data_IF_555862061791
#
_entry.id   IF_555862061791
#
_cell.length_a   1.000
_cell.length_b   1.000
_cell.length_c   1.000
_cell.angle_alpha   90.00
_cell.angle_beta   90.00
_cell.angle_gamma   90.00
#
_symmetry.space_group_name_H-M   'P 1'
#
loop_
_entity.id
_entity.type
_entity.pdbx_description
1 polymer ?
#
# COMPACT_ATOMS: atom_id res chain seq x y z
N UNK A 1 25.93 2.75 -2.71
CA UNK A 1 26.16 1.18 -2.83
C UNK A 1 27.01 0.86 -3.90
N UNK A 2 28.06 0.14 -3.92
CA UNK A 2 28.41 -0.57 -4.62
C UNK A 2 27.70 -1.63 -5.96
N UNK A 3 28.09 -1.47 -6.77
CA UNK A 3 27.42 -2.39 -8.14
C UNK A 3 27.12 -3.74 -7.59
N UNK A 4 28.06 -4.25 -6.61
CA UNK A 4 28.27 -5.83 -6.21
C UNK A 4 27.28 -5.92 -5.32
N UNK A 5 27.00 -5.08 -4.54
CA UNK A 5 26.21 -4.71 -3.27
C UNK A 5 24.61 -4.42 -3.87
N UNK A 6 24.20 -3.72 -4.70
CA UNK A 6 23.15 -3.34 -5.16
C UNK A 6 22.27 -4.59 -5.81
N UNK A 7 23.05 -5.56 -6.46
CA UNK A 7 22.80 -6.94 -7.00
C UNK A 7 22.42 -7.74 -6.18
N UNK A 8 23.46 -7.83 -4.84
CA UNK A 8 23.11 -8.84 -3.77
C UNK A 8 21.84 -8.50 -3.33
N UNK A 9 21.67 -7.04 -2.60
CA UNK A 9 20.58 -6.48 -1.85
C UNK A 9 19.43 -6.65 -2.88
N UNK A 10 19.11 -6.30 -4.04
CA UNK A 10 18.35 -6.67 -4.71
C UNK A 10 17.64 -8.06 -4.79
N UNK A 11 18.56 -9.21 -5.37
CA UNK A 11 18.50 -10.29 -4.51
C UNK A 11 17.90 -10.36 -3.65
N UNK A 12 18.67 -10.61 -2.51
CA UNK A 12 17.81 -10.78 -1.37
C UNK A 12 16.70 -10.11 -0.99
N UNK A 13 16.01 -8.99 -1.50
CA UNK A 13 14.62 -9.01 -1.27
C UNK A 13 13.86 -9.30 -2.24
N UNK A 14 13.79 -9.73 -3.58
CA UNK A 14 13.49 -10.21 -4.24
C UNK A 14 12.93 -11.78 -3.66
N UNK A 15 13.61 -12.38 -3.07
CA UNK A 15 13.62 -13.78 -2.39
C UNK A 15 12.62 -13.69 -1.30
N UNK A 16 12.94 -12.54 -0.47
CA UNK A 16 12.47 -12.54 0.92
C UNK A 16 11.17 -12.02 0.47
N UNK A 17 10.91 -10.79 0.20
CA UNK A 17 9.31 -10.34 -0.41
C UNK A 17 8.55 -11.45 -1.41
N UNK A 18 9.53 -12.18 -2.66
CA UNK A 18 8.79 -13.38 -2.78
C UNK A 18 8.02 -14.58 -2.30
N UNK A 19 8.82 -14.93 -1.22
CA UNK A 19 8.56 -15.66 -0.47
C UNK A 19 7.41 -15.53 0.78
N UNK A 20 7.60 -14.58 1.12
CA UNK A 20 6.26 -13.41 1.89
C UNK A 20 5.19 -13.42 1.10
N UNK A 21 5.49 -13.24 -0.07
CA UNK A 21 4.07 -13.31 -0.94
C UNK A 21 3.19 -14.45 -0.93
N UNK A 22 4.18 -15.33 -1.48
CA UNK A 22 3.27 -16.22 -1.31
C UNK A 22 3.26 -17.60 0.02
N UNK A 23 3.19 -16.80 1.28
CA UNK A 23 2.83 -17.34 2.21
C UNK A 23 1.33 -17.64 2.37
N UNK A 24 0.52 -16.53 1.91
CA UNK A 24 -0.95 -16.40 2.52
C UNK A 24 -1.48 -17.43 1.56
N UNK A 25 -0.88 -17.88 0.01
CA UNK A 25 -1.62 -18.89 -0.53
C UNK A 25 -1.24 -19.95 -0.85
N UNK A 26 -0.10 -20.61 0.43
CA UNK A 26 0.25 -21.59 0.87
C UNK A 26 -0.44 -22.02 2.38
N UNK A 27 -1.29 -20.65 2.81
CA UNK A 27 -2.73 -20.91 4.05
C UNK A 27 -3.79 -21.30 3.40
N UNK A 28 -3.73 -20.63 2.54
CA UNK A 28 -5.10 -21.04 2.07
C UNK A 28 -5.32 -22.15 0.91
N UNK A 29 -4.39 -22.91 0.40
CA UNK A 29 -4.50 -24.00 0.16
C UNK A 29 -4.14 -25.25 1.46
N UNK A 30 -3.34 -24.87 2.32
CA UNK A 30 -4.22 -25.43 3.91
C UNK A 30 -5.19 -25.75 3.93
N UNK A 31 -5.56 -24.56 4.17
CA UNK A 31 -7.42 -24.53 4.70
C UNK A 31 -8.30 -24.97 3.96
N UNK A 32 -8.34 -25.02 2.64
CA UNK A 32 -8.75 -25.45 1.40
C UNK A 32 -8.91 -26.84 1.93
N UNK A 33 -7.43 -27.67 1.73
CA UNK A 33 -7.13 -28.75 1.98
C UNK A 33 -7.71 -29.33 2.81
N UNK A 34 -7.49 -29.01 4.50
CA UNK A 34 -7.43 -29.19 5.57
C UNK A 34 -9.21 -29.40 6.09
N UNK A 35 -10.17 -28.26 5.37
CA UNK A 35 -11.74 -28.42 5.40
C UNK A 35 -12.30 -29.16 4.39
N UNK A 36 -11.90 -29.05 3.29
CA UNK A 36 -12.73 -29.79 2.75
C UNK A 36 -12.22 -31.46 2.45
N UNK A 37 -11.24 -31.77 2.34
CA UNK A 37 -10.41 -33.10 2.72
C UNK A 37 -11.09 -33.84 3.92
N UNK A 38 -11.02 -32.64 5.17
CA UNK A 38 -11.32 -33.13 6.60
C UNK A 38 -12.98 -33.23 7.07
N UNK A 39 -13.35 -33.06 6.02
CA UNK A 39 -15.22 -32.92 6.14
C UNK A 39 -15.30 -34.41 5.63
N UNK A 40 -14.74 -34.59 4.60
CA UNK A 40 -15.01 -36.50 4.10
C UNK A 40 -14.70 -37.03 4.67
N UNK A 41 -13.10 -37.07 4.60
CA UNK A 41 -12.76 -38.44 5.30
C UNK A 41 -13.02 -38.69 7.20
N UNK A 42 -12.91 -37.92 7.94
CA UNK A 42 -13.40 -37.80 9.49
C UNK A 42 -14.35 -36.61 10.31
N UNK A 43 -15.65 -36.90 9.81
CA UNK A 43 -16.69 -35.86 10.94
C UNK A 43 -16.36 -35.91 12.12
N UNK A 44 -16.18 -36.51 12.60
CA UNK A 44 -15.87 -36.46 14.35
C UNK A 44 -14.81 -36.12 14.75
N UNK A 45 -13.94 -35.77 14.25
CA UNK A 45 -12.67 -34.92 14.27
C UNK A 45 -12.52 -33.50 13.60
N UNK A 46 -13.46 -33.12 12.73
CA UNK A 46 -13.31 -32.43 12.09
C UNK A 46 -12.88 -31.09 12.20
N UNK A 47 -13.84 -30.51 13.43
CA UNK A 47 -13.28 -29.16 14.28
C UNK A 47 -12.06 -28.72 14.38
N UNK A 48 -11.29 -29.72 15.10
CA UNK A 48 -10.14 -29.85 15.57
C UNK A 48 -8.98 -29.42 14.38
N UNK A 49 -9.23 -30.42 13.29
CA UNK A 49 -8.33 -30.28 12.00
C UNK A 49 -8.81 -28.62 11.38
N UNK A 50 -9.79 -28.50 11.56
CA UNK A 50 -10.28 -27.14 10.95
C UNK A 50 -9.46 -25.83 11.83
N UNK A 51 -9.37 -25.79 13.25
CA UNK A 51 -8.55 -25.05 14.06
C UNK A 51 -7.10 -24.89 13.49
N UNK A 52 -6.45 -26.05 13.78
CA UNK A 52 -5.35 -26.27 13.34
C UNK A 52 -5.02 -25.73 11.79
N UNK A 53 -5.43 -25.71 11.10
CA UNK A 53 -5.15 -25.33 9.62
C UNK A 53 -5.11 -23.79 9.69
N UNK A 54 -6.01 -23.36 10.22
CA UNK A 54 -6.22 -21.80 10.68
C UNK A 54 -5.02 -21.32 11.51
N UNK A 55 -5.04 -22.08 12.60
CA UNK A 55 -3.39 -21.39 13.00
C UNK A 55 -1.96 -21.44 12.09
N UNK A 56 -1.83 -22.77 11.49
CA UNK A 56 -0.96 -23.18 10.58
C UNK A 56 -1.23 -21.92 9.52
N UNK A 57 -1.94 -21.40 8.91
CA UNK A 57 -2.25 -20.53 8.11
C UNK A 57 -1.94 -18.70 9.18
N UNK A 58 -2.18 -18.83 10.15
CA UNK A 58 -1.95 -17.54 11.00
C UNK A 58 -0.37 -17.56 10.96
N UNK A 59 0.06 -18.42 11.14
CA UNK A 59 1.94 -18.81 11.45
C UNK A 59 2.49 -18.63 10.09
N UNK A 60 1.62 -19.07 8.95
CA UNK A 60 2.43 -18.47 7.81
C UNK A 60 2.16 -17.16 7.65
N UNK A 61 1.00 -16.35 7.45
CA UNK A 61 1.19 -14.92 7.36
C UNK A 61 2.17 -14.52 8.27
N UNK A 62 1.85 -14.81 9.71
CA UNK A 62 3.27 -14.43 10.85
C UNK A 62 4.41 -14.40 10.13
N UNK A 63 5.33 -15.31 9.41
CA UNK A 63 5.99 -15.82 9.08
C UNK A 63 6.68 -15.08 7.94
N UNK A 64 5.27 -14.33 6.99
CA UNK A 64 5.47 -13.20 6.09
C UNK A 64 5.57 -11.69 6.27
N UNK A 65 5.16 -11.35 7.59
CA UNK A 65 5.34 -10.61 8.40
C UNK A 65 7.06 -10.29 8.94
N UNK A 66 7.54 -11.68 9.33
CA UNK A 66 8.75 -11.56 10.07
C UNK A 66 10.26 -10.85 8.96
N UNK A 67 9.53 -12.15 7.59
CA UNK A 67 10.48 -11.83 6.08
C UNK A 67 10.32 -10.63 5.70
N UNK A 68 8.89 -10.12 5.93
CA UNK A 68 9.14 -8.22 5.33
C UNK A 68 9.99 -7.19 6.07
N UNK A 69 9.50 -7.48 7.78
CA UNK A 69 10.42 -6.82 8.38
C UNK A 69 12.08 -6.90 8.39
N UNK A 70 12.42 -8.22 7.88
CA UNK A 70 13.98 -8.81 7.29
C UNK A 70 14.18 -8.17 6.48
N UNK A 71 13.18 -7.84 4.96
CA UNK A 71 13.39 -7.45 3.98
C UNK A 71 13.56 -5.71 4.05
N UNK A 72 12.48 -5.10 5.12
CA UNK A 72 12.93 -3.54 5.48
C UNK A 72 14.35 -3.26 6.25
N UNK A 73 14.69 -4.22 7.40
CA UNK A 73 15.79 -3.84 7.51
C UNK A 73 16.96 -3.96 6.86
N UNK A 74 17.34 -4.72 5.99
CA UNK A 74 18.27 -5.12 5.09
C UNK A 74 18.17 -4.37 4.25
N UNK A 75 17.66 -3.35 3.12
CA UNK A 75 17.16 -2.27 2.54
C UNK A 75 17.31 -0.83 3.25
N UNK A 76 17.32 -0.96 4.66
CA UNK A 76 17.64 0.24 5.31
C UNK A 76 18.59 0.03 5.45
N UNK A 77 19.68 -0.86 5.77
CA UNK A 77 21.00 -1.16 5.85
C UNK A 77 21.52 -0.98 4.91
N UNK A 78 20.99 -0.88 3.60
CA UNK A 78 22.22 -0.90 2.65
C UNK A 78 21.56 0.49 1.59
N UNK A 79 20.63 1.06 2.08
CA UNK A 79 20.71 2.52 1.83
C UNK A 79 20.97 3.79 3.16
N UNK A 80 20.95 3.37 3.96
CA UNK A 80 21.51 4.05 5.36
C UNK A 80 20.65 5.10 5.50
N UNK A 81 19.25 5.12 5.15
CA UNK A 81 18.24 5.75 5.68
C UNK A 81 18.20 5.64 7.22
N UNK A 82 18.42 7.47 7.72
CA UNK A 82 18.04 7.42 8.86
C UNK A 82 17.00 8.16 9.13
N UNK A 83 15.97 7.31 9.26
CA UNK A 83 14.40 7.70 9.61
C UNK A 83 14.18 8.16 10.96
N UNK A 84 14.79 8.98 11.52
CA UNK A 84 14.83 9.16 13.19
C UNK A 84 15.62 10.87 12.90
N UNK A 85 16.18 11.13 11.54
CA UNK A 85 16.48 12.85 11.69
C UNK A 85 15.59 14.03 11.50
N UNK A 86 14.30 13.62 10.88
CA UNK A 86 13.68 13.98 10.35
C UNK A 86 12.03 14.48 11.25
N UNK A 87 12.24 13.82 12.56
CA UNK A 87 11.12 14.42 13.18
C UNK A 87 11.57 15.60 14.36
N UNK A 88 12.52 16.11 14.41
CA UNK A 88 13.09 16.89 15.37
C UNK A 88 13.32 18.28 15.17
N UNK A 89 12.80 18.91 13.90
CA UNK A 89 13.04 19.91 13.21
C UNK A 89 11.69 21.01 13.02
N UNK A 90 10.61 20.05 13.41
CA UNK A 90 8.69 21.16 13.38
C UNK A 90 8.74 21.65 14.52
N UNK A 91 9.54 21.40 15.93
CA UNK A 91 8.75 21.97 16.86
C UNK A 91 9.16 23.20 17.79
N UNK A 92 10.28 23.68 16.92
CA UNK A 92 10.30 25.18 17.22
C UNK A 92 10.47 25.99 16.62
N UNK A 93 9.12 26.94 16.14
CA UNK A 93 9.23 28.04 15.61
C UNK A 93 7.59 28.82 15.53
N UNK A 94 7.13 28.48 17.22
CA UNK A 94 5.79 29.46 17.08
C UNK A 94 5.59 29.35 18.61
N UNK A 95 6.48 30.58 19.07
CA UNK A 95 6.21 31.26 20.57
C UNK A 95 7.08 32.25 20.78
N UNK A 96 6.57 33.23 20.47
CA UNK A 96 7.19 34.40 21.22
C UNK A 96 6.78 35.70 20.18
N UNK A 97 5.42 36.14 20.20
CA UNK A 97 5.37 37.73 20.61
C UNK A 97 4.29 38.31 20.92
N UNK A 98 3.99 38.29 22.52
CA UNK A 98 2.51 38.99 22.83
C UNK A 98 2.30 40.85 22.35
N UNK A 99 0.84 40.72 22.31
CA UNK A 99 0.45 41.88 22.95
C UNK A 99 0.46 43.31 23.06
N UNK A 100 0.04 44.02 22.09
CA UNK A 100 -0.54 45.58 22.23
C UNK A 100 -1.96 45.81 21.82
N UNK A 101 -2.99 45.99 22.60
CA UNK A 101 -4.56 46.27 22.75
C UNK A 101 -4.66 47.35 22.16
N UNK A 102 -5.66 47.77 21.47
CA UNK A 102 -6.71 48.29 21.44
C UNK A 102 -7.92 48.15 20.57
N UNK A 103 -9.44 48.37 20.90
CA UNK A 103 -10.31 48.44 20.99
C UNK A 103 -10.66 49.57 20.02
N UNK A 104 -11.88 49.50 18.60
CA UNK A 104 -12.91 50.10 18.67
C UNK A 104 -13.65 50.58 17.39
N UNK A 105 -14.83 50.02 17.14
CA UNK A 105 -15.68 50.14 15.28
C UNK A 105 -15.65 51.38 15.32
N UNK A 106 -15.76 51.88 14.15
CA UNK A 106 -16.52 53.09 13.72
C UNK A 106 -16.88 53.26 12.16
N UNK A 107 -18.24 52.80 11.82
CA UNK A 107 -18.51 53.15 10.76
C UNK A 107 -18.35 54.69 9.78
N UNK A 108 -18.67 54.74 8.60
CA UNK A 108 -19.05 55.73 7.60
C UNK A 108 -18.11 55.94 6.22
N UNK A 109 -17.91 55.78 5.45
CA UNK A 109 -18.95 56.11 4.17
C UNK A 109 -18.55 57.46 3.48
N UNK A 110 -18.32 57.49 1.83
CA UNK A 110 -18.72 58.48 1.30
C UNK A 110 -17.15 59.10 0.80
N UNK A 111 -17.03 58.99 -0.69
CA UNK A 111 -17.04 60.37 -1.31
C UNK A 111 -15.45 60.08 -2.05
N UNK A 112 -15.78 60.32 -3.31
CA UNK A 112 -14.89 61.33 -4.86
C UNK A 112 -14.22 61.67 -5.04
N UNK A 113 -13.42 61.27 -6.40
CA UNK A 113 -12.44 61.95 -7.10
C UNK A 113 -11.25 62.06 -7.29
N UNK A 114 -10.43 61.08 -8.29
CA UNK A 114 -10.36 62.00 -9.71
C UNK A 114 -9.31 63.21 -9.35
N UNK A 115 -7.85 62.92 -10.49
CA UNK A 115 -7.45 63.89 -11.01
C UNK A 115 -6.47 64.61 -11.04
N UNK A 116 -5.53 64.69 -11.50
CA UNK A 116 -4.46 65.72 -12.25
C UNK A 116 -3.35 65.86 -11.04
N UNK A 117 -1.84 66.12 -11.32
CA UNK A 117 -1.60 66.36 -12.30
C UNK A 117 0.20 66.67 -12.04
N UNK A 118 0.81 66.80 -13.79
CA UNK A 118 1.88 67.65 -13.96
C UNK A 118 3.07 66.52 -14.52
N UNK A 119 3.29 66.73 -15.93
CA UNK A 119 4.59 66.61 -16.71
C UNK A 119 5.53 67.71 -16.32
N UNK A 120 6.54 67.50 -17.25
CA UNK A 120 8.05 68.44 -17.81
C UNK A 120 9.29 68.09 -16.78
N UNK A 121 10.42 68.31 -17.50
CA UNK A 121 10.67 68.37 -19.04
C UNK A 121 12.38 68.47 -19.26
N UNK A 122 13.10 67.95 -19.79
CA UNK A 122 14.59 68.63 -20.16
C UNK A 122 15.47 68.51 -19.01
N UNK A 123 17.02 67.87 -19.21
CA UNK A 123 17.70 67.75 -20.82
C UNK A 123 19.12 67.89 -20.34
N UNK A 124 19.86 67.42 -21.36
CA UNK A 124 21.13 67.73 -21.90
C UNK A 124 22.22 66.98 -20.88
N UNK A 125 23.75 66.47 -21.28
CA UNK A 125 24.23 66.83 -22.30
C UNK A 125 25.83 65.58 -22.19
N UNK A 126 26.14 65.35 -23.57
CA UNK A 126 27.29 64.98 -23.27
C UNK A 126 28.27 63.02 -22.70
N UNK A 127 28.91 62.38 -23.54
CA UNK A 127 30.22 62.57 -24.23
C UNK A 127 30.66 61.37 -25.06
N UNK A 128 31.28 61.43 -26.02
CA UNK A 128 32.25 60.78 -26.81
C UNK A 128 32.05 59.03 -26.56
N UNK A 129 31.93 58.76 -27.81
CA UNK A 129 32.45 57.88 -28.33
C UNK A 129 33.82 56.58 -28.58
N UNK A 130 33.57 55.95 -29.32
CA UNK A 130 34.64 54.68 -29.77
C UNK A 130 35.27 54.17 -28.83
N UNK A 131 35.23 52.20 -29.07
CA UNK A 131 35.42 51.30 -29.54
C UNK A 131 36.33 50.17 -29.77
N UNK A 132 36.03 49.34 -29.99
CA UNK A 132 36.55 47.89 -30.72
C UNK A 132 37.97 47.39 -29.62
N UNK A 133 37.34 45.91 -29.64
CA UNK A 133 38.86 45.00 -29.77
C UNK A 133 39.24 44.53 -28.34
N UNK A 134 39.11 43.14 -27.54
CA UNK A 134 39.63 41.72 -27.51
C UNK A 134 41.03 41.68 -26.36
N UNK A 135 40.85 41.26 -25.38
CA UNK A 135 41.32 40.69 -25.12
C UNK A 135 41.06 40.05 -23.43
N UNK A 136 40.72 38.63 -23.48
CA UNK A 136 41.56 37.67 -23.18
C UNK A 136 41.99 37.72 -21.57
N UNK A 137 41.00 37.35 -20.82
CA UNK A 137 41.02 36.92 -19.47
C UNK A 137 40.60 35.17 -19.21
N UNK A 138 41.67 34.55 -18.41
CA UNK A 138 41.19 32.92 -18.57
C UNK A 138 39.82 32.50 -17.53
N UNK A 139 39.09 31.86 -17.73
CA UNK A 139 37.91 31.44 -16.70
C UNK A 139 39.02 30.11 -16.11
N UNK A 140 39.72 30.32 -15.29
CA UNK A 140 40.47 28.98 -13.81
C UNK A 140 39.23 28.53 -12.86
N UNK A 141 38.10 29.47 -13.07
CA UNK A 141 37.08 29.36 -12.00
C UNK A 141 35.67 28.30 -12.65
N UNK A 142 35.94 27.53 -13.06
CA UNK A 142 34.46 26.70 -13.60
C UNK A 142 34.49 25.45 -13.34
N UNK A 143 35.19 25.06 -12.31
CA UNK A 143 35.23 23.28 -11.91
C UNK A 143 34.96 23.78 -10.20
N UNK A 144 33.37 24.00 -10.12
CA UNK A 144 32.40 23.82 -9.17
C UNK A 144 31.26 23.87 -9.00
N UNK A 145 31.13 23.14 -10.53
CA UNK A 145 29.92 22.65 -10.83
C UNK A 145 29.53 21.34 -10.05
N UNK A 146 29.42 21.69 -9.13
CA UNK A 146 28.46 20.34 -8.11
C UNK A 146 27.91 18.98 -8.64
N UNK A 147 28.31 18.00 -8.47
CA UNK A 147 28.30 16.71 -8.49
C UNK A 147 27.41 16.37 -7.67
N UNK A 148 26.38 17.66 -7.63
CA UNK A 148 25.12 17.14 -6.56
C UNK A 148 24.10 16.74 -7.03
N UNK A 149 23.68 15.70 -7.88
CA UNK A 149 23.49 15.55 -8.55
C UNK A 149 22.94 13.71 -9.03
N UNK A 150 22.78 13.19 -7.82
CA UNK A 150 22.68 11.38 -7.53
C UNK A 150 21.42 11.02 -6.70
N UNK A 151 20.19 11.89 -6.41
CA UNK A 151 19.17 11.30 -5.81
C UNK A 151 17.73 11.81 -6.11
N UNK A 152 16.94 11.01 -7.14
CA UNK A 152 15.70 10.69 -6.20
C UNK A 152 14.93 9.58 -5.76
N UNK A 153 15.44 8.41 -5.65
CA UNK A 153 15.07 7.30 -4.83
C UNK A 153 15.97 6.22 -4.26
N UNK A 154 17.25 6.55 -3.90
CA UNK A 154 17.49 5.74 -3.08
C UNK A 154 17.48 4.04 -3.24
N UNK A 155 18.01 3.64 -4.44
CA UNK A 155 17.96 1.93 -4.20
C UNK A 155 16.14 1.52 -4.31
N UNK A 156 15.65 1.95 -5.79
CA UNK A 156 14.55 0.97 -5.74
C UNK A 156 15.12 -0.62 -6.83
N UNK A 157 14.61 -1.29 -6.69
CA UNK A 157 14.96 -2.52 -7.42
C UNK A 157 14.05 -3.14 -8.65
N UNK A 158 14.07 -3.68 -9.32
CA UNK A 158 13.15 -4.04 -10.54
C UNK A 158 13.64 -5.57 -11.39
N UNK A 159 12.77 -5.90 -11.63
CA UNK A 159 13.01 -7.34 -12.40
C UNK A 159 11.96 -7.92 -12.28
N UNK A 160 12.29 -9.30 -13.73
CA UNK A 160 11.03 -10.40 -13.75
C UNK A 160 11.66 -11.64 -13.47
N UNK A 161 10.02 -11.74 -12.44
CA UNK A 161 10.43 -13.03 -12.10
C UNK A 161 10.09 -14.14 -12.92
N UNK A 162 8.95 -14.37 -14.24
CA UNK A 162 8.78 -15.45 -14.87
C UNK A 162 8.82 -14.47 -16.07
N UNK A 163 8.52 -15.07 -17.03
CA UNK A 163 8.02 -14.55 -18.72
C UNK A 163 6.68 -16.05 -18.87
N UNK A 164 5.80 -14.79 -18.63
CA UNK A 164 4.45 -15.84 -19.40
C UNK A 164 4.16 -16.05 -20.96
N UNK A 165 4.31 -14.95 -21.44
CA UNK A 165 3.90 -14.99 -22.93
C UNK A 165 4.37 -14.15 -23.67
N UNK A 166 4.86 -14.56 -24.89
CA UNK A 166 5.58 -13.55 -25.84
C UNK A 166 4.69 -13.76 -26.97
N UNK A 167 3.81 -12.28 -27.04
CA UNK A 167 3.17 -12.22 -28.79
C UNK A 167 3.90 -10.85 -29.20
N UNK A 168 4.76 -11.11 -30.09
CA UNK A 168 5.67 -9.94 -30.60
C UNK A 168 6.15 -9.07 -30.17
N UNK A 169 5.33 -7.64 -29.94
CA UNK A 169 5.75 -6.57 -29.34
C UNK A 169 5.02 -7.18 -27.76
N UNK A 170 4.34 -7.80 -27.42
CA UNK A 170 3.80 -7.63 -26.01
C UNK A 170 4.47 -8.68 -25.36
N UNK A 171 5.12 -8.35 -24.38
CA UNK A 171 5.75 -9.25 -23.43
C UNK A 171 4.97 -9.33 -21.67
N UNK A 172 4.19 -10.35 -21.84
CA UNK A 172 3.75 -10.67 -20.71
C UNK A 172 4.25 -11.15 -19.90
N UNK A 173 5.01 -10.69 -18.37
CA UNK A 173 5.49 -11.25 -17.37
C UNK A 173 5.36 -10.77 -16.21
N UNK A 174 5.73 -11.85 -14.93
CA UNK A 174 5.63 -11.90 -13.37
C UNK A 174 7.05 -10.74 -13.10
N UNK A 175 6.41 -9.40 -13.46
CA UNK A 175 7.48 -8.62 -12.56
C UNK A 175 7.62 -7.78 -11.24
N UNK A 176 8.68 -7.70 -10.80
CA UNK A 176 8.56 -6.86 -9.46
C UNK A 176 9.52 -5.50 -9.13
N UNK A 177 8.82 -4.96 -8.49
CA UNK A 177 9.32 -3.58 -8.60
C UNK A 177 9.08 -3.17 -7.05
N UNK A 178 10.56 -3.03 -6.48
CA UNK A 178 10.60 -3.37 -4.90
C UNK A 178 11.36 -1.64 -4.46
N UNK A 179 10.60 -0.36 -4.46
CA UNK A 179 11.23 0.86 -3.59
C UNK A 179 10.99 0.89 -2.09
N UNK A 180 11.29 1.80 -1.03
CA UNK A 180 11.06 2.24 0.03
C UNK A 180 9.34 1.78 0.33
N UNK A 181 8.49 2.47 -0.90
CA UNK A 181 7.45 3.03 -0.28
C UNK A 181 6.71 1.39 -0.49
N UNK A 182 7.02 0.56 -1.39
CA UNK A 182 6.80 -1.01 -1.49
C UNK A 182 6.87 -1.78 -0.23
N UNK A 183 8.08 -1.26 0.50
CA UNK A 183 8.50 -2.02 1.87
C UNK A 183 7.54 -1.80 2.70
N UNK A 184 7.71 -0.36 2.60
CA UNK A 184 6.86 0.35 4.15
C UNK A 184 5.50 -0.32 3.81
N UNK A 185 4.83 -0.54 3.00
CA UNK A 185 3.46 -1.15 2.40
C UNK A 185 3.62 -2.50 2.24
N UNK A 186 3.90 -3.26 2.39
CA UNK A 186 4.15 -4.44 2.27
C UNK A 186 4.23 -4.79 3.84
N UNK A 187 4.95 -4.59 4.59
CA UNK A 187 5.37 -4.67 6.01
C UNK A 187 4.12 -4.25 6.71
N UNK A 188 3.01 -3.34 6.23
CA UNK A 188 2.09 -2.39 7.01
C UNK A 188 0.97 -3.76 6.55
N UNK A 189 0.82 -3.96 5.49
CA UNK A 189 -0.22 -4.98 5.01
C UNK A 189 0.04 -6.66 5.81
N UNK A 190 1.17 -6.93 6.15
CA UNK A 190 1.36 -7.92 6.63
C UNK A 190 1.34 -8.04 8.08
N UNK A 191 1.40 -6.97 8.67
CA UNK A 191 1.30 -6.83 10.14
C UNK A 191 -0.41 -6.80 10.18
N UNK A 192 -0.98 -5.69 9.41
CA UNK A 192 -2.56 -5.96 9.66
C UNK A 192 -3.29 -7.11 9.52
N UNK A 193 -2.42 -7.98 8.40
CA UNK A 193 -3.32 -9.29 7.89
C UNK A 193 -2.95 -10.04 8.90
N UNK A 194 -1.83 -10.09 9.64
CA UNK A 194 -1.74 -10.85 10.62
C UNK A 194 -2.36 -10.51 11.72
N UNK A 195 -2.76 -9.63 12.85
CA UNK A 195 -3.65 -9.29 13.88
C UNK A 195 -5.03 -9.50 13.38
N UNK A 196 -5.64 -8.86 11.74
CA UNK A 196 -6.63 -9.61 11.37
C UNK A 196 -6.69 -11.29 11.30
N UNK A 197 -6.06 -11.44 11.24
CA UNK A 197 -5.80 -13.55 11.25
C UNK A 197 -6.15 -13.94 12.92
N UNK A 198 -5.73 -13.05 13.68
CA UNK A 198 -5.58 -13.45 14.75
C UNK A 198 -6.58 -13.94 15.12
N UNK A 199 -6.97 -11.97 15.34
CA UNK A 199 -8.50 -12.09 15.49
C UNK A 199 -9.81 -12.84 15.21
N UNK A 200 -9.72 -13.33 13.98
CA UNK A 200 -10.57 -13.64 13.04
C UNK A 200 -10.97 -15.33 13.81
N UNK A 201 -9.78 -15.69 14.67
CA UNK A 201 -9.85 -16.97 15.00
C UNK A 201 -10.73 -16.95 16.39
N UNK A 202 -10.83 -16.26 16.80
CA UNK A 202 -12.18 -15.84 17.92
C UNK A 202 -13.23 -15.47 17.42
N UNK A 203 -13.53 -14.39 16.49
CA UNK A 203 -14.49 -14.13 15.77
C UNK A 203 -15.35 -14.84 15.33
N UNK A 204 -14.99 -15.89 14.02
CA UNK A 204 -15.49 -16.97 13.40
C UNK A 204 -15.80 -18.11 14.70
N UNK A 205 -15.14 -18.49 15.91
CA UNK A 205 -15.36 -19.66 16.57
C UNK A 205 -16.72 -20.04 16.78
N UNK A 206 -18.22 -19.63 16.32
CA UNK A 206 -19.44 -20.28 16.26
C UNK A 206 -19.71 -20.85 14.75
N UNK A 207 -18.66 -20.19 14.08
CA UNK A 207 -18.60 -21.03 12.53
C UNK A 207 -17.99 -22.63 12.70
N UNK A 208 -17.86 -22.89 13.52
CA UNK A 208 -16.89 -24.50 13.45
C UNK A 208 -17.95 -25.30 14.07
N UNK A 209 -19.09 -24.90 14.26
CA UNK A 209 -20.46 -26.48 14.63
C UNK A 209 -20.84 -26.81 13.49
N UNK A 210 -21.15 -27.76 13.65
CA UNK A 210 -22.09 -28.71 12.49
C UNK A 210 -23.29 -28.12 12.45
N UNK A 211 -24.00 -26.93 13.06
CA UNK A 211 -25.20 -26.62 13.24
C UNK A 211 -24.83 -25.35 13.65
N UNK A 212 -24.64 -24.68 12.65
CA UNK A 212 -25.10 -23.06 12.58
C UNK A 212 -26.52 -22.14 12.52
N UNK A 213 -26.88 -21.35 13.92
CA UNK A 213 -28.09 -20.78 13.71
C UNK A 213 -27.97 -19.21 13.35
N UNK A 214 -28.49 -18.99 12.09
CA UNK A 214 -28.70 -17.08 11.78
C UNK A 214 -30.03 -16.94 12.25
N UNK A 215 -29.83 -16.26 13.38
CA UNK A 215 -30.91 -15.42 13.86
C UNK A 215 -31.31 -14.53 13.25
N UNK A 216 -30.44 -14.05 12.33
CA UNK A 216 -31.28 -12.86 10.70
C UNK A 216 -32.01 -13.27 10.20
N UNK A 217 -32.06 -14.77 9.25
CA UNK A 217 -32.80 -15.06 8.72
C UNK A 217 -34.06 -16.15 9.05
N UNK A 218 -35.33 -15.94 9.06
CA UNK A 218 -35.85 -16.01 9.35
C UNK A 218 -36.91 -17.36 7.95
N UNK A 219 -37.30 -18.37 8.29
CA UNK A 219 -37.97 -18.96 7.29
C UNK A 219 -39.19 -18.69 7.52
N UNK A 220 -40.11 -19.10 6.64
CA UNK A 220 -41.69 -19.37 6.60
C UNK A 220 -41.93 -20.73 8.02
N UNK A 221 -42.42 -19.55 8.89
CA UNK A 221 -42.71 -20.26 10.23
C UNK A 221 -42.42 -20.05 11.60
N UNK A 222 -41.15 -19.14 10.78
CA UNK A 222 -40.76 -18.43 12.21
C UNK A 222 -39.33 -18.74 12.93
N UNK A 223 -39.25 -20.46 12.44
CA UNK A 223 -37.44 -21.21 12.73
C UNK A 223 -36.57 -20.00 12.49
N UNK A 224 -35.35 -20.21 12.96
CA UNK A 224 -34.25 -20.01 12.36
C UNK A 224 -33.09 -20.43 11.40
N UNK A 225 -32.54 -19.66 10.50
CA UNK A 225 -31.97 -20.67 9.71
C UNK A 225 -30.77 -21.83 10.23
N UNK A 226 -30.43 -22.84 9.85
CA UNK A 226 -29.69 -23.68 10.08
C UNK A 226 -28.36 -24.06 9.44
N UNK A 227 -27.25 -23.73 8.99
CA UNK A 227 -26.52 -24.99 8.48
C UNK A 227 -25.21 -25.41 8.71
N UNK A 228 -24.64 -26.18 7.97
CA UNK A 228 -23.36 -26.52 8.65
C UNK A 228 -22.32 -25.15 8.32
N UNK A 229 -21.51 -25.23 9.39
CA UNK A 229 -20.57 -24.01 10.22
C UNK A 229 -19.36 -23.91 8.32
N UNK A 230 -18.79 -22.77 7.80
CA UNK A 230 -17.81 -22.50 7.04
C UNK A 230 -16.47 -21.53 7.23
N UNK A 231 -15.78 -22.37 8.76
CA UNK A 231 -14.88 -21.14 9.30
C UNK A 231 -14.10 -21.74 8.10
N UNK A 232 -13.38 -22.68 7.66
CA UNK A 232 -12.29 -22.88 6.77
C UNK A 232 -11.95 -22.33 5.40
N UNK A 233 -13.43 -21.96 4.79
CA UNK A 233 -13.93 -20.95 3.98
C UNK A 233 -13.75 -19.50 3.65
N UNK A 234 -14.32 -19.16 5.26
CA UNK A 234 -14.00 -17.89 5.08
C UNK A 234 -12.35 -17.15 5.57
N UNK A 235 -11.36 -17.99 6.13
CA UNK A 235 -9.88 -18.34 6.50
C UNK A 235 -9.49 -18.42 5.46
N UNK A 236 -9.90 -19.16 4.02
CA UNK A 236 -9.62 -19.40 3.13
C UNK A 236 -9.54 -17.88 2.08
N UNK A 237 -10.73 -17.64 2.23
CA UNK A 237 -10.80 -15.93 1.76
C UNK A 237 -9.83 -15.07 2.27
N UNK A 238 -10.08 -14.90 3.47
CA UNK A 238 -9.11 -14.20 4.03
C UNK A 238 -7.25 -14.26 3.62
N UNK A 239 -7.64 -15.14 3.63
CA UNK A 239 -5.58 -15.61 3.24
C UNK A 239 -5.47 -14.95 1.33
N UNK A 240 -6.59 -15.70 0.79
CA UNK A 240 -6.11 -15.09 -0.38
C UNK A 240 -6.52 -13.75 -0.79
N UNK A 241 -7.23 -13.15 0.75
CA UNK A 241 -7.60 -11.46 0.21
C UNK A 241 -5.94 -10.94 0.44
N UNK A 242 -5.15 -11.65 1.43
CA UNK A 242 -3.93 -10.95 2.13
C UNK A 242 -2.73 -11.25 0.91
N UNK A 243 -2.91 -12.52 -0.03
CA UNK A 243 -2.12 -13.02 -1.14
C UNK A 243 -2.36 -11.67 -2.47
N UNK A 244 -3.80 -11.60 -2.44
CA UNK A 244 -3.80 -10.41 -3.52
C UNK A 244 -3.79 -9.22 -3.28
N UNK A 245 -3.66 -8.77 -2.21
CA UNK A 245 -2.95 -7.12 -1.51
C UNK A 245 -1.59 -7.60 -1.81
N UNK A 246 -0.81 -8.07 -0.96
CA UNK A 246 0.50 -8.30 -1.62
C UNK A 246 1.03 -8.42 -2.89
N UNK A 247 0.68 -9.21 -3.65
CA UNK A 247 1.10 -9.33 -5.21
C UNK A 247 0.27 -7.75 -5.50
N UNK A 248 -0.52 -7.11 -5.35
CA UNK A 248 -0.69 -5.98 -6.08
C UNK A 248 -0.22 -5.22 -5.47
N UNK A 249 0.64 -4.99 -4.46
CA UNK A 249 1.84 -4.13 -3.62
C UNK A 249 3.45 -4.52 -4.37
N UNK A 250 3.93 -5.69 -4.85
CA UNK A 250 4.61 -5.86 -5.51
C UNK A 250 4.66 -5.75 -6.71
N UNK A 251 3.92 -5.70 -7.91
CA UNK A 251 3.67 -5.44 -8.90
C UNK A 251 4.46 -3.99 -9.78
N UNK A 252 5.31 -5.17 -10.17
CA UNK A 252 6.02 -4.57 -11.55
C UNK A 252 5.78 -3.58 -12.88
N UNK A 253 4.13 -4.01 -13.29
CA UNK A 253 3.76 -4.03 -14.26
C UNK A 253 1.93 -3.51 -14.50
N UNK A 254 1.67 -3.13 -15.21
CA UNK A 254 0.06 -2.54 -15.58
C UNK A 254 -0.49 -4.11 -15.37
N UNK A 255 -0.13 -5.45 -16.05
CA UNK A 255 -0.83 -6.10 -16.08
C UNK A 255 -0.89 -7.07 -14.85
N UNK A 256 0.33 -7.14 -14.26
CA UNK A 256 -0.18 -7.99 -13.09
C UNK A 256 -0.64 -6.68 -11.94
N UNK A 257 -0.80 -5.28 -11.84
CA UNK A 257 -1.59 -4.60 -10.69
C UNK A 257 -3.00 -5.03 -11.47
N UNK A 258 -3.46 -4.90 -12.86
CA UNK A 258 -5.07 -5.34 -12.84
C UNK A 258 -5.08 -6.91 -12.80
N UNK A 259 -4.31 -7.84 -12.84
CA UNK A 259 -4.86 -8.96 -12.42
C UNK A 259 -5.09 -9.10 -10.54
N UNK A 260 -4.30 -8.56 -9.82
CA UNK A 260 -4.68 -8.47 -8.42
C UNK A 260 -5.47 -7.76 -7.61
N UNK A 261 -5.93 -6.68 -8.61
CA UNK A 261 -6.69 -5.67 -8.79
C UNK A 261 -8.32 -6.23 -8.64
N UNK A 262 -8.47 -6.71 -9.72
CA UNK A 262 -9.15 -7.83 -10.01
C UNK A 262 -9.56 -8.96 -8.65
N UNK A 263 -8.64 -9.47 -8.46
CA UNK A 263 -8.58 -10.85 -7.16
C UNK A 263 -9.19 -9.86 -6.01
N UNK A 264 -8.22 -8.87 -5.67
CA UNK A 264 -8.66 -8.13 -4.56
C UNK A 264 -10.50 -8.01 -4.65
N UNK A 265 -10.77 -7.19 -5.62
CA UNK A 265 -11.89 -7.55 -5.82
C UNK A 265 -13.37 -8.54 -5.52
N UNK A 266 -12.82 -10.04 -6.21
CA UNK A 266 -13.35 -10.82 -6.08
C UNK A 266 -13.32 -11.06 -4.70
N UNK A 267 -11.76 -11.11 -3.86
CA UNK A 267 -12.10 -11.23 -2.74
C UNK A 267 -12.42 -10.86 -1.88
N UNK A 268 -13.14 -9.15 -2.13
CA UNK A 268 -13.78 -8.75 -1.20
C UNK A 268 -15.09 -9.05 -1.11
N UNK A 269 -15.85 -9.61 -2.12
CA UNK A 269 -17.09 -9.86 -2.67
C UNK A 269 -17.64 -11.15 -1.85
N UNK A 270 -16.58 -12.06 -1.86
CA UNK A 270 -16.46 -13.21 -1.14
C UNK A 270 -16.66 -13.43 0.12
N UNK A 271 -15.60 -12.38 0.64
CA UNK A 271 -15.24 -11.89 2.31
C UNK A 271 -16.87 -11.28 2.62
N UNK A 272 -17.65 -10.33 1.84
CA UNK A 272 -18.64 -9.30 2.23
C UNK A 272 -19.74 -10.43 2.16
N UNK A 273 -19.46 -11.06 0.97
CA UNK A 273 -21.31 -12.14 0.49
C UNK A 273 -21.08 -13.29 1.65
N UNK A 274 -20.34 -13.82 2.38
CA UNK A 274 -19.97 -14.91 3.12
C UNK A 274 -21.25 -15.61 3.71
N UNK A 275 -22.24 -14.49 4.21
CA UNK A 275 -23.53 -14.74 4.81
C UNK A 275 -24.56 -14.77 3.37
N UNK A 276 -24.17 -15.40 2.58
CA UNK A 276 -25.11 -15.56 1.65
C UNK A 276 -26.59 -15.78 1.77
N UNK A 277 -27.00 -16.01 2.60
CA UNK A 277 -28.37 -16.71 3.11
C UNK A 277 -29.32 -15.32 3.55
N UNK A 278 -28.40 -13.96 3.90
CA UNK A 278 -28.74 -12.78 4.08
C UNK A 278 -28.59 -11.81 2.99
N UNK A 279 -30.14 -11.62 2.56
CA UNK A 279 -30.67 -10.83 1.27
C UNK A 279 -29.41 -8.97 1.46
N UNK A 280 -29.22 -8.68 2.94
CA UNK A 280 -28.41 -7.54 3.31
C UNK A 280 -26.97 -7.72 2.52
N UNK A 281 -26.40 -9.08 3.30
CA UNK A 281 -24.81 -9.30 2.61
C UNK A 281 -24.96 -9.20 1.51
N UNK A 282 -25.65 -10.37 0.76
CA UNK A 282 -25.51 -10.69 -1.18
C UNK A 282 -26.46 -9.15 -1.31
N UNK A 283 -26.88 -8.66 -1.40
CA UNK A 283 -27.11 -7.20 -1.69
C UNK A 283 -25.86 -5.84 -1.71
N UNK A 284 -24.86 -5.92 -0.48
CA UNK A 284 -23.99 -5.33 -0.15
C UNK A 284 -23.09 -5.77 -1.20
N UNK A 285 -22.40 -7.23 -0.94
CA UNK A 285 -21.27 -7.59 -1.56
C UNK A 285 -21.64 -7.41 -3.09
N UNK A 286 -22.51 -7.70 -3.83
CA UNK A 286 -22.90 -7.02 -5.16
C UNK A 286 -22.68 -5.84 -5.57
N UNK A 287 -23.32 -4.95 -4.36
CA UNK A 287 -22.85 -3.45 -4.79
C UNK A 287 -21.54 -2.83 -3.93
N UNK A 288 -20.81 -3.47 -3.68
CA UNK A 288 -19.34 -3.11 -3.60
C UNK A 288 -18.51 -4.03 -4.65
N UNK A 289 -18.76 -5.29 -5.22
CA UNK A 289 -18.08 -5.51 -6.84
C UNK A 289 -18.22 -4.63 -7.47
N UNK A 290 -19.49 -4.08 -8.01
CA UNK A 290 -20.31 -3.44 -9.41
C UNK A 290 -19.57 -1.88 -9.25
N UNK A 291 -19.45 -1.41 -7.83
CA UNK A 291 -18.75 -0.22 -7.30
C UNK A 291 -17.26 -0.42 -8.03
N UNK A 292 -16.06 -1.27 -7.27
CA UNK A 292 -15.01 -1.69 -7.62
C UNK A 292 -14.78 -1.55 -9.12
N UNK A 293 -15.87 -2.30 -9.57
CA UNK A 293 -15.51 -3.02 -11.22
C UNK A 293 -15.43 -1.99 -12.29
N UNK A 294 -16.51 -0.69 -11.74
CA UNK A 294 -16.48 0.41 -12.85
C UNK A 294 -15.77 1.51 -12.20
N UNK A 295 -14.62 1.57 -10.71
CA UNK A 295 -13.86 2.69 -10.96
C UNK A 295 -12.45 1.94 -11.40
#
# INVERSE_FOLDING_TARGET
MTPETYLQTGTTLKWLLGLAWLLPLVGFCIEIYGGYWGRRLDPASNGKKVKFAAYLAVFCIGTGFLLSLSAFAVWKSATGVELLAASHEVEHSDEHADGHDRRDAQHSDDGHDQDHDAEHHHDGDGDHSHGGDVRGQSPDDAEHHEAHGNNPYAAAFSGTFYELAHFGKLRIAIDYYIDGLTLLMFCMVTLIATCIHVFAIGYMNDELTEDYEDHFVHLPGGKHFHRPGRFYRFFAFLSLFSFSMLGLVLAGNIFQVFVFWELVGVCSYLLIGFYVERHSASTAANKAFIMNRVG
#
